data_IF_378402913204
#
_entry.id   IF_378402913204
#
_cell.length_a   1.000
_cell.length_b   1.000
_cell.length_c   1.000
_cell.angle_alpha   90.00
_cell.angle_beta   90.00
_cell.angle_gamma   90.00
#
_symmetry.space_group_name_H-M   'P 1'
#
loop_
_entity.id
_entity.type
_entity.pdbx_description
1 polymer ?
#
# COMPACT_ATOMS: atom_id res chain seq x y z
N UNK A 1 8.72 18.80 -4.90
CA UNK A 1 7.55 18.85 -3.64
C UNK A 1 6.62 19.60 -4.63
N UNK A 2 5.16 18.81 -4.65
CA UNK A 2 4.10 19.48 -5.24
C UNK A 2 3.32 20.40 -4.01
N UNK A 3 2.05 20.96 -4.77
CA UNK A 3 1.35 21.55 -4.44
C UNK A 3 0.39 21.14 -2.75
N UNK A 4 0.37 22.00 -1.60
CA UNK A 4 -0.63 21.09 -1.03
C UNK A 4 -0.05 19.72 -0.17
N UNK A 5 0.85 20.14 -0.42
CA UNK A 5 1.52 18.95 0.85
C UNK A 5 1.93 19.39 2.04
N UNK A 6 1.85 18.47 3.26
CA UNK A 6 1.85 18.86 4.22
C UNK A 6 3.02 17.75 4.99
N UNK A 7 4.08 18.40 5.35
CA UNK A 7 5.03 17.80 5.64
C UNK A 7 5.39 17.93 7.25
N UNK A 8 5.10 17.23 8.44
CA UNK A 8 5.50 17.35 9.70
C UNK A 8 6.64 17.56 10.22
N UNK A 9 7.10 18.35 11.46
CA UNK A 9 8.69 18.05 11.62
C UNK A 9 8.56 17.20 12.84
N UNK A 10 9.54 16.64 12.83
CA UNK A 10 9.83 15.41 14.70
C UNK A 10 9.42 16.48 15.56
N UNK A 11 9.17 15.79 16.63
CA UNK A 11 9.16 16.75 18.18
C UNK A 11 10.20 16.05 18.66
N UNK A 12 11.37 15.12 18.35
CA UNK A 12 12.56 14.77 18.90
C UNK A 12 12.96 14.12 17.49
N UNK A 13 13.92 13.94 16.90
CA UNK A 13 15.52 13.63 15.84
C UNK A 13 14.73 14.72 14.73
N UNK A 14 14.70 13.90 13.78
CA UNK A 14 13.85 14.31 12.47
C UNK A 14 12.81 13.82 11.57
N UNK A 15 12.22 14.60 10.58
CA UNK A 15 11.59 14.09 9.47
C UNK A 15 12.80 14.14 8.02
N UNK A 16 12.55 13.35 7.33
CA UNK A 16 13.56 13.22 6.68
C UNK A 16 13.35 12.69 5.05
N UNK A 17 13.99 13.34 4.34
CA UNK A 17 13.02 13.22 2.80
C UNK A 17 15.01 13.04 2.24
N UNK A 18 14.80 11.94 1.18
CA UNK A 18 16.06 11.99 0.92
C UNK A 18 16.06 12.17 -0.66
N UNK A 19 17.40 12.48 -0.94
CA UNK A 19 17.97 13.01 -2.33
C UNK A 19 16.96 12.56 -3.57
N UNK A 20 16.73 13.11 -4.60
CA UNK A 20 16.23 13.00 -6.06
C UNK A 20 14.54 12.17 -5.94
N UNK A 21 14.29 12.46 -4.29
CA UNK A 21 12.81 12.01 -4.27
C UNK A 21 11.75 13.01 -5.04
N UNK A 22 10.90 12.78 -5.89
CA UNK A 22 9.81 13.05 -6.33
C UNK A 22 8.24 13.14 -5.13
N UNK A 23 7.38 14.23 -5.39
CA UNK A 23 6.46 14.20 -4.10
C UNK A 23 5.43 15.06 -4.95
N UNK A 24 4.42 14.44 -5.29
CA UNK A 24 3.73 15.38 -6.00
C UNK A 24 2.14 15.85 -5.21
N UNK A 25 1.39 16.41 -5.36
CA UNK A 25 0.34 17.12 -4.89
C UNK A 25 -0.58 16.34 -3.65
N UNK A 26 -0.79 16.82 -2.64
CA UNK A 26 -1.78 16.83 -2.01
C UNK A 26 -0.73 15.54 -1.23
N UNK A 27 0.41 15.63 -1.34
CA UNK A 27 1.26 14.60 -0.05
C UNK A 27 1.37 14.75 1.50
N UNK A 28 0.84 14.11 2.10
CA UNK A 28 0.89 14.41 3.55
C UNK A 28 2.50 13.41 4.06
N UNK A 29 2.97 13.81 4.96
CA UNK A 29 4.30 12.98 5.64
C UNK A 29 4.13 13.65 7.11
N UNK A 30 3.80 12.68 7.79
CA UNK A 30 3.86 13.04 9.10
C UNK A 30 5.25 13.64 9.98
N UNK A 31 5.04 13.58 11.21
CA UNK A 31 6.15 13.57 12.03
C UNK A 31 7.35 12.12 12.34
N UNK A 32 8.38 12.53 11.69
CA UNK A 32 9.86 11.43 12.45
C UNK A 32 9.96 10.27 11.20
N UNK A 33 8.99 10.59 10.07
CA UNK A 33 8.93 9.48 8.87
C UNK A 33 10.55 10.18 8.14
N UNK A 34 10.97 8.51 7.60
CA UNK A 34 12.29 8.83 6.85
C UNK A 34 12.10 8.35 5.93
N UNK A 35 12.15 8.90 4.42
CA UNK A 35 11.88 8.41 3.53
C UNK A 35 12.97 8.12 2.63
N UNK A 36 13.88 7.37 2.18
CA UNK A 36 14.69 7.29 0.99
C UNK A 36 15.05 7.94 0.00
N UNK A 37 16.41 7.64 -0.82
CA UNK A 37 16.58 8.71 -1.73
C UNK A 37 15.59 8.06 -3.10
N UNK A 38 15.29 8.88 -4.01
CA UNK A 38 15.06 8.51 -5.87
C UNK A 38 13.60 7.86 -5.62
N UNK A 39 13.00 7.97 -4.11
CA UNK A 39 11.26 7.64 -4.06
C UNK A 39 10.45 8.55 -5.13
N UNK A 40 9.13 7.89 -5.47
CA UNK A 40 8.15 8.55 -6.00
C UNK A 40 7.03 8.35 -5.38
N UNK A 41 6.44 9.94 -4.90
CA UNK A 41 5.38 9.39 -4.31
C UNK A 41 3.96 10.69 -4.60
N UNK A 42 2.92 9.64 -5.59
CA UNK A 42 2.29 10.32 -5.98
C UNK A 42 0.79 10.87 -5.00
N UNK A 43 0.01 11.66 -6.48
CA UNK A 43 -0.94 12.19 -5.27
C UNK A 43 -1.83 11.61 -4.54
N UNK A 44 -2.18 12.25 -2.81
CA UNK A 44 -2.68 11.70 -1.71
C UNK A 44 -2.17 10.61 -1.70
N UNK A 45 -0.89 10.69 -1.54
CA UNK A 45 0.14 9.41 -0.83
C UNK A 45 -0.25 10.18 0.60
N UNK A 46 -0.12 9.32 1.98
CA UNK A 46 0.12 9.54 3.30
C UNK A 46 0.89 8.84 4.07
N UNK A 47 1.32 9.31 4.87
CA UNK A 47 2.53 8.39 6.04
C UNK A 47 2.24 8.66 7.18
N UNK A 48 2.32 7.70 8.13
CA UNK A 48 1.71 8.00 9.57
C UNK A 48 3.31 7.87 10.56
N UNK A 49 3.10 8.70 11.75
CA UNK A 49 4.77 9.04 12.31
C UNK A 49 5.39 7.88 12.31
N UNK A 50 6.25 8.02 12.15
CA UNK A 50 8.10 6.73 12.86
C UNK A 50 8.25 6.09 11.88
N UNK A 51 7.47 6.31 10.54
CA UNK A 51 7.66 5.34 9.90
C UNK A 51 8.72 5.54 8.58
N UNK A 52 9.27 4.32 7.99
CA UNK A 52 10.33 4.21 7.19
C UNK A 52 9.99 4.11 5.89
N UNK A 53 10.74 4.76 4.95
CA UNK A 53 10.58 4.25 3.56
C UNK A 53 11.87 3.66 2.89
N UNK A 54 12.43 2.86 2.28
CA UNK A 54 13.92 2.90 1.74
C UNK A 54 14.09 3.82 0.68
N UNK A 55 15.26 2.98 -0.15
CA UNK A 55 15.46 3.78 -1.33
C UNK A 55 14.79 3.20 -2.59
N UNK A 56 14.49 4.44 -3.61
CA UNK A 56 13.51 3.94 -5.25
C UNK A 56 12.39 3.55 -5.04
N UNK A 57 11.48 3.63 -3.93
CA UNK A 57 10.27 3.15 -4.30
C UNK A 57 9.19 4.33 -4.74
N UNK A 58 8.19 3.04 -5.31
CA UNK A 58 7.32 4.26 -6.00
C UNK A 58 5.86 3.69 -5.37
N UNK A 59 5.49 4.54 -4.64
CA UNK A 59 3.84 4.54 -4.41
C UNK A 59 2.71 5.61 -5.50
N UNK A 60 2.33 4.51 -5.85
CA UNK A 60 0.74 4.79 -6.96
C UNK A 60 -0.44 6.02 -5.47
N UNK A 61 -0.91 6.58 -6.84
CA UNK A 61 -2.18 8.03 -6.00
C UNK A 61 -2.86 6.90 -4.69
N UNK A 62 -2.88 7.84 -3.94
CA UNK A 62 -3.90 7.67 -2.63
C UNK A 62 -3.42 6.18 -1.77
N UNK A 63 -1.99 6.28 -2.19
CA UNK A 63 -1.73 4.99 -0.55
C UNK A 63 -1.39 5.53 0.42
N UNK A 64 -2.31 4.93 1.61
CA UNK A 64 -1.70 4.66 3.05
C UNK A 64 -0.45 3.94 4.10
N UNK A 65 -0.02 4.59 4.41
CA UNK A 65 0.82 3.65 5.46
C UNK A 65 0.40 3.90 6.76
N UNK A 66 0.67 2.98 7.42
CA UNK A 66 0.33 3.05 9.35
C UNK A 66 1.64 3.42 9.93
N UNK A 67 1.45 3.70 11.20
CA UNK A 67 2.73 4.02 11.57
C UNK A 67 3.52 2.51 12.21
N UNK A 68 4.95 3.41 12.56
CA UNK A 68 5.93 2.28 12.83
C UNK A 68 5.82 1.45 12.08
N UNK A 69 6.24 1.63 10.87
CA UNK A 69 6.34 0.33 9.58
C UNK A 69 7.50 0.56 9.05
N UNK A 70 8.12 -0.47 8.05
CA UNK A 70 9.25 -0.58 7.44
C UNK A 70 8.81 -0.89 5.74
N UNK A 71 9.20 0.22 5.08
CA UNK A 71 9.09 -0.61 3.55
C UNK A 71 10.21 -0.39 3.09
N UNK A 72 10.74 -1.73 2.53
CA UNK A 72 12.26 -2.08 1.57
C UNK A 72 12.16 -1.55 0.73
N UNK A 73 13.30 -1.28 0.17
CA UNK A 73 13.80 -0.60 -0.91
C UNK A 73 13.43 -1.36 -2.22
N UNK A 74 13.14 -0.27 -3.17
CA UNK A 74 12.50 -0.90 -4.86
C UNK A 74 11.20 -1.19 -4.75
N UNK A 75 10.40 -0.98 -3.27
CA UNK A 75 8.99 -1.85 -3.68
C UNK A 75 7.92 -0.88 -4.31
N UNK A 76 7.04 -1.62 -4.86
CA UNK A 76 6.26 -0.49 -5.56
C UNK A 76 4.53 -1.33 -5.20
N UNK A 77 4.23 0.50 -4.93
CA UNK A 77 2.92 0.13 -4.49
C UNK A 77 1.72 0.50 -5.12
N UNK A 78 0.47 -0.13 -5.52
CA UNK A 78 -0.25 0.08 -6.59
C UNK A 78 -1.53 1.02 -6.06
N UNK A 79 -2.34 1.87 -6.86
CA UNK A 79 -3.05 3.04 -5.96
C UNK A 79 -3.63 2.72 -5.20
N UNK A 80 -4.42 3.64 -3.99
CA UNK A 80 -5.85 3.00 -2.99
C UNK A 80 -5.00 1.67 -2.44
N UNK A 81 -3.67 1.60 -2.15
CA UNK A 81 -3.52 0.35 -1.32
C UNK A 81 -2.84 0.49 0.09
N UNK A 82 -3.31 -0.05 0.94
CA UNK A 82 -3.05 0.42 2.67
C UNK A 82 -1.93 -0.63 3.36
N UNK A 83 -1.17 -0.10 3.57
CA UNK A 83 0.14 -0.73 4.16
C UNK A 83 -0.03 -0.72 5.58
N UNK A 84 -0.13 -1.89 6.09
CA UNK A 84 -0.66 -1.99 7.80
C UNK A 84 0.41 -2.79 8.68
N UNK A 85 1.27 -3.33 7.51
CA UNK A 85 2.95 -4.13 8.47
C UNK A 85 3.96 -3.57 7.49
N UNK A 86 5.24 -3.88 7.76
CA UNK A 86 6.26 -3.67 7.34
C UNK A 86 6.17 -4.60 6.09
N UNK A 87 6.90 -4.23 4.60
CA UNK A 87 6.72 -4.50 3.38
C UNK A 87 8.74 -5.06 2.96
N UNK A 88 8.78 -6.11 2.56
CA UNK A 88 10.08 -6.36 2.31
C UNK A 88 10.35 -5.99 0.85
N UNK A 89 11.36 -5.05 0.81
CA UNK A 89 12.01 -4.46 -0.46
C UNK A 89 11.83 -5.39 -1.88
N UNK A 90 11.65 -4.86 -3.33
CA UNK A 90 12.33 -5.54 -4.19
C UNK A 90 10.87 -6.71 -5.07
N UNK A 91 9.86 -5.73 -4.24
CA UNK A 91 8.71 -6.77 -4.61
C UNK A 91 7.24 -5.75 -5.45
N UNK A 92 6.23 -6.15 -5.87
CA UNK A 92 4.93 -4.89 -6.25
C UNK A 92 3.45 -5.55 -5.14
N UNK A 93 3.29 -4.74 -4.21
CA UNK A 93 2.16 -4.85 -3.68
C UNK A 93 0.64 -4.10 -3.82
N UNK A 94 -0.32 -4.67 -3.29
CA UNK A 94 -1.44 -4.13 -3.76
C UNK A 94 -2.61 -4.56 -2.69
N UNK A 95 -3.46 -3.50 -2.76
CA UNK A 95 -4.91 -3.84 -1.62
C UNK A 95 -4.89 -3.31 -0.18
N UNK A 96 -5.77 -3.67 0.11
CA UNK A 96 -5.94 -2.98 1.52
C UNK A 96 -6.47 -4.00 2.58
N UNK A 97 -5.71 -5.08 3.44
CA UNK A 97 -4.21 -4.39 3.80
C UNK A 97 -3.27 -4.76 2.61
N UNK A 98 -2.39 -4.01 2.25
CA UNK A 98 -1.21 -4.44 0.90
C UNK A 98 -0.98 -6.16 0.98
N UNK A 99 -0.67 -6.67 -0.16
CA UNK A 99 -0.40 -7.71 -0.10
C UNK A 99 0.29 -7.67 -1.35
N UNK A 100 1.28 -8.75 -1.33
CA UNK A 100 2.29 -9.20 -2.96
C UNK A 100 0.97 -9.32 -4.29
N UNK A 101 1.61 -8.80 -4.87
CA UNK A 101 0.22 -8.44 -6.47
C UNK A 101 -0.17 -9.86 -6.45
N UNK A 102 0.57 -10.79 -6.77
CA UNK A 102 0.38 -12.40 -6.86
C UNK A 102 -0.67 -12.79 -6.11
N UNK A 103 -0.53 -12.54 -5.00
CA UNK A 103 -2.05 -12.62 -3.81
C UNK A 103 -3.23 -12.20 -3.82
N UNK A 104 -2.97 -10.97 -4.05
CA UNK A 104 -3.66 -9.87 -4.42
C UNK A 104 -4.77 -10.06 -5.37
N UNK A 105 -4.40 -10.66 -6.67
CA UNK A 105 -5.04 -11.13 -7.94
C UNK A 105 -5.57 -12.29 -7.52
N UNK A 106 -5.04 -13.00 -7.21
CA UNK A 106 -5.48 -14.72 -6.85
C UNK A 106 -6.85 -14.02 -6.30
N UNK A 107 -6.68 -13.78 -4.99
CA UNK A 107 -7.95 -13.06 -3.81
C UNK A 107 -9.11 -12.65 -4.70
N UNK A 108 -8.97 -11.66 -5.20
CA UNK A 108 -9.69 -10.93 -6.40
C UNK A 108 -10.82 -11.83 -7.38
N UNK A 109 -9.76 -12.54 -7.93
CA UNK A 109 -10.48 -13.41 -8.83
C UNK A 109 -11.37 -14.94 -8.10
N UNK A 110 -10.37 -15.33 -7.23
CA UNK A 110 -11.38 -15.78 -5.90
C UNK A 110 -12.52 -15.34 -5.49
N UNK A 111 -13.12 -13.96 -5.34
CA UNK A 111 -14.14 -13.40 -4.97
C UNK A 111 -15.05 -13.13 -5.88
N UNK A 112 -14.80 -12.62 -6.90
CA UNK A 112 -15.34 -12.93 -8.82
C UNK A 112 -16.33 -14.02 -9.11
N UNK A 113 -15.71 -15.37 -8.02
CA UNK A 113 -16.43 -16.35 -8.65
C UNK A 113 -17.00 -17.09 -7.59
N UNK A 114 -17.10 -16.13 -6.39
CA UNK A 114 -18.33 -16.67 -5.39
C UNK A 114 -19.20 -17.53 -5.45
N UNK A 115 -20.04 -16.03 -6.78
CA UNK A 115 -21.47 -15.96 -7.18
C UNK A 115 -21.51 -17.79 -8.25
N UNK A 116 -20.61 -17.53 -8.68
CA UNK A 116 -20.35 -18.81 -9.59
C UNK A 116 -20.72 -20.43 -8.63
N UNK A 117 -19.69 -20.59 -7.67
CA UNK A 117 -19.60 -21.13 -6.48
C UNK A 117 -20.39 -21.63 -6.22
N UNK A 118 -21.37 -20.59 -5.04
CA UNK A 118 -22.99 -20.68 -4.76
C UNK A 118 -24.19 -21.20 -5.68
N UNK A 119 -23.90 -21.25 -7.03
CA UNK A 119 -25.11 -21.80 -8.16
C UNK A 119 -24.15 -23.40 -8.15
N UNK A 120 -23.17 -23.49 -7.95
CA UNK A 120 -22.98 -24.74 -8.02
C UNK A 120 -23.05 -25.65 -6.82
N UNK A 121 -23.22 -25.07 -5.62
CA UNK A 121 -23.31 -25.50 -4.71
C UNK A 121 -24.47 -26.08 -4.12
N UNK A 122 -25.75 -24.86 -4.70
CA UNK A 122 -27.28 -25.11 -4.88
C UNK A 122 -27.64 -26.19 -5.56
N UNK A 123 -27.25 -26.18 -6.40
CA UNK A 123 -27.60 -27.48 -7.70
C UNK A 123 -27.31 -28.83 -7.02
N UNK A 124 -25.70 -29.15 -6.89
CA UNK A 124 -25.28 -29.82 -5.88
C UNK A 124 -26.36 -30.57 -4.65
N UNK A 125 -26.74 -29.45 -3.78
CA UNK A 125 -27.28 -29.75 -2.31
C UNK A 125 -28.82 -30.58 -2.57
N UNK A 126 -29.43 -29.63 -3.89
CA UNK A 126 -30.74 -29.67 -4.37
C UNK A 126 -31.09 -31.79 -5.26
N UNK A 127 -29.76 -31.80 -5.89
CA UNK A 127 -29.68 -32.98 -6.54
C UNK A 127 -29.30 -34.29 -5.02
N UNK A 128 -29.15 -34.03 -4.22
CA UNK A 128 -29.17 -34.84 -3.13
C UNK A 128 -30.08 -34.94 -2.46
N UNK A 129 -31.03 -34.27 -2.43
CA UNK A 129 -32.16 -33.88 -2.06
C UNK A 129 -33.66 -35.15 -2.70
N UNK A 130 -33.00 -35.25 -3.34
CA UNK A 130 -33.96 -36.01 -4.51
C UNK A 130 -33.61 -37.82 -4.11
N UNK A 131 -32.51 -38.08 -3.73
CA UNK A 131 -32.33 -39.16 -3.25
C UNK A 131 -32.55 -39.45 -1.78
#
# INVERSE_FOLDING_TARGET
IGSNCAIDRATIGSTVIGEMTKIDNLVHIAHNVKIGKGCLLTAGFAIAGSSEIGNYCTFAGQVGVAPHLKVGDRSIVASKSGITKSLKGGKVYAGFPAREIKDHNKQQALINQIGRLRKKLDVLIKNQSKH
#
